data_IF_299853872551
#
_entry.id   IF_299853872551
#
_cell.length_a   1.000
_cell.length_b   1.000
_cell.length_c   1.000
_cell.angle_alpha   90.00
_cell.angle_beta   90.00
_cell.angle_gamma   90.00
#
_symmetry.space_group_name_H-M   'P 1'
#
loop_
_entity.id
_entity.type
_entity.pdbx_description
1 polymer ?
#
# COMPACT_ATOMS: atom_id res chain seq x y z
N UNK A 1 34.85 3.33 -4.86
CA UNK A 1 33.23 3.30 -5.92
C UNK A 1 32.73 2.52 -6.72
N UNK A 2 31.98 1.86 -6.22
CA UNK A 2 31.45 0.12 -6.66
C UNK A 2 30.94 0.58 -7.99
N UNK A 3 31.40 -0.11 -8.89
CA UNK A 3 30.88 0.18 -10.38
C UNK A 3 29.07 -0.18 -10.44
N UNK A 4 28.42 0.46 -10.60
CA UNK A 4 27.17 0.03 -11.01
C UNK A 4 26.70 -0.45 -12.08
N UNK A 5 25.93 -1.92 -11.65
CA UNK A 5 26.12 -2.84 -12.90
C UNK A 5 24.32 -2.94 -12.99
N UNK A 6 23.61 -2.60 -13.32
CA UNK A 6 22.07 -2.87 -13.45
C UNK A 6 21.47 -4.03 -14.76
N UNK A 7 22.71 -4.78 -15.38
CA UNK A 7 22.40 -5.77 -16.55
C UNK A 7 22.07 -7.49 -15.83
N UNK A 8 22.28 -7.16 -14.96
CA UNK A 8 22.12 -8.76 -13.80
C UNK A 8 20.80 -8.02 -12.42
N UNK A 9 20.26 -6.90 -12.67
CA UNK A 9 18.91 -7.07 -11.72
C UNK A 9 17.81 -7.86 -11.84
N UNK A 10 17.12 -7.93 -10.83
CA UNK A 10 16.57 -9.40 -10.74
C UNK A 10 15.42 -9.14 -9.64
N UNK A 11 14.30 -8.35 -10.00
CA UNK A 11 13.50 -8.15 -8.88
C UNK A 11 12.08 -9.86 -8.97
N UNK A 12 12.27 -10.23 -7.67
CA UNK A 12 11.45 -11.21 -7.51
C UNK A 12 10.20 -10.82 -7.37
N UNK A 13 9.23 -11.46 -8.46
CA UNK A 13 7.52 -11.10 -8.72
C UNK A 13 6.97 -12.04 -7.83
N UNK A 14 6.68 -12.43 -6.70
CA UNK A 14 5.89 -13.15 -6.23
C UNK A 14 4.86 -13.14 -6.21
N UNK A 15 3.66 -14.26 -7.04
CA UNK A 15 2.52 -13.58 -6.93
C UNK A 15 1.84 -12.98 -8.28
N UNK A 16 2.55 -13.27 -9.31
CA UNK A 16 2.42 -12.05 -10.91
C UNK A 16 1.18 -12.07 -11.48
N UNK A 17 0.74 -13.16 -11.52
CA UNK A 17 -0.83 -13.60 -12.28
C UNK A 17 -1.66 -12.61 -11.29
N UNK A 18 -2.01 -12.33 -10.00
CA UNK A 18 -2.58 -11.92 -8.75
C UNK A 18 -2.47 -10.60 -8.66
N UNK A 19 -1.10 -9.96 -9.10
CA UNK A 19 -0.65 -8.20 -9.22
C UNK A 19 -1.05 -7.82 -10.12
N UNK A 20 -1.11 -8.80 -11.06
CA UNK A 20 -1.66 -8.36 -12.79
C UNK A 20 -3.07 -8.04 -12.57
N UNK A 21 -4.07 -9.08 -11.93
CA UNK A 21 -5.44 -8.87 -12.03
C UNK A 21 -5.85 -8.04 -11.05
N UNK A 22 -4.82 -7.99 -9.46
CA UNK A 22 -5.36 -6.80 -9.10
C UNK A 22 -5.16 -5.04 -9.52
N UNK A 23 -3.90 -4.97 -10.01
CA UNK A 23 -4.09 -3.69 -10.75
C UNK A 23 -5.15 -3.53 -11.99
N UNK A 24 -5.29 -4.58 -12.63
CA UNK A 24 -6.88 -4.08 -13.70
C UNK A 24 -7.78 -3.54 -12.62
N UNK A 25 -7.83 -4.25 -11.85
CA UNK A 25 -9.41 -4.28 -11.05
C UNK A 25 -9.41 -2.85 -10.29
N UNK A 26 -7.90 -3.05 -9.64
CA UNK A 26 -7.65 -1.46 -9.12
C UNK A 26 -7.77 0.52 -9.79
N UNK A 27 -7.21 -0.17 -11.15
CA UNK A 27 -7.56 0.94 -12.23
C UNK A 27 -8.80 1.17 -12.69
N UNK A 28 -9.53 0.62 -12.53
CA UNK A 28 -11.18 0.39 -13.08
C UNK A 28 -11.81 0.16 -12.15
N UNK A 29 -12.89 -1.17 -11.58
CA UNK A 29 -13.81 -1.78 -10.53
C UNK A 29 -14.11 -0.42 -9.38
N UNK A 30 -12.65 -0.55 -9.02
CA UNK A 30 -12.21 0.16 -7.56
C UNK A 30 -12.67 1.27 -7.65
N UNK A 31 -12.29 1.96 -8.54
CA UNK A 31 -12.37 3.21 -8.95
C UNK A 31 -13.45 3.92 -9.64
N UNK A 32 -14.43 2.98 -9.80
CA UNK A 32 -15.91 3.62 -10.09
C UNK A 32 -16.29 3.32 -8.84
N UNK A 33 -16.08 1.93 -7.82
CA UNK A 33 -16.87 1.91 -6.66
C UNK A 33 -16.68 3.46 -5.69
N UNK A 34 -17.31 4.58 -5.95
CA UNK A 34 -17.41 5.96 -5.66
C UNK A 34 -18.68 6.53 -4.60
N UNK A 35 -18.08 7.08 -3.76
CA UNK A 35 -19.61 7.20 -2.63
C UNK A 35 -19.20 6.52 -1.62
N UNK A 36 -19.93 7.37 -0.45
CA UNK A 36 -20.42 6.58 0.80
C UNK A 36 -20.69 5.33 0.68
N UNK A 37 -22.04 4.79 0.62
CA UNK A 37 -22.77 3.77 -0.16
C UNK A 37 -22.41 2.73 -0.53
N UNK A 38 -20.61 2.58 -1.43
CA UNK A 38 -20.12 1.92 -2.10
C UNK A 38 -18.73 1.62 -1.15
N UNK A 39 -18.42 2.29 0.10
CA UNK A 39 -17.54 1.54 0.83
C UNK A 39 -17.14 0.22 1.60
N UNK A 40 -18.87 -0.52 1.56
CA UNK A 40 -18.30 -1.95 2.24
C UNK A 40 -18.05 -2.61 1.31
N UNK A 41 -18.47 -2.19 -0.40
CA UNK A 41 -18.15 -2.84 -1.46
C UNK A 41 -16.55 -3.05 -1.99
N UNK A 42 -16.02 -1.77 -1.45
CA UNK A 42 -14.54 -1.61 -1.79
C UNK A 42 -13.69 -2.47 -0.58
N UNK A 43 -14.21 -2.15 0.24
CA UNK A 43 -13.76 -3.46 1.68
C UNK A 43 -14.04 -4.28 1.38
N UNK A 44 -15.00 -4.67 0.65
CA UNK A 44 -15.22 -6.46 0.43
C UNK A 44 -14.26 -6.88 -0.53
N UNK A 45 -14.33 -5.82 -1.83
CA UNK A 45 -13.23 -6.43 -2.64
C UNK A 45 -11.56 -6.61 -2.13
N UNK A 46 -11.19 -5.56 -1.39
CA UNK A 46 -9.81 -5.66 -0.91
C UNK A 46 -9.64 -7.34 -0.29
N UNK A 47 -11.03 -7.31 0.59
CA UNK A 47 -10.85 -8.61 1.45
C UNK A 47 -10.92 -9.58 0.37
N UNK A 48 -11.19 -9.87 -0.73
CA UNK A 48 -11.12 -10.52 -1.44
C UNK A 48 -9.72 -11.41 -1.82
N UNK A 49 -9.04 -9.90 -1.99
CA UNK A 49 -7.93 -9.95 -2.89
C UNK A 49 -6.97 -10.13 -1.32
N UNK A 50 -7.43 -10.19 0.05
CA UNK A 50 -6.54 -11.29 1.13
C UNK A 50 -6.10 -10.45 1.89
N UNK A 51 -6.91 -8.47 1.42
CA UNK A 51 -6.41 -7.24 2.93
C UNK A 51 -7.16 -7.67 4.52
N UNK A 52 -6.75 -7.31 4.95
CA UNK A 52 -7.55 -7.15 6.54
C UNK A 52 -8.17 -6.25 6.83
N UNK A 53 -9.43 -5.90 6.45
CA UNK A 53 -9.43 -4.30 6.71
C UNK A 53 -11.02 -4.54 7.90
N UNK A 54 -11.09 -3.70 8.97
CA UNK A 54 -12.10 -3.35 9.78
C UNK A 54 -13.18 -3.08 9.17
N UNK A 55 -14.28 -3.19 9.44
CA UNK A 55 -15.95 -2.56 9.12
C UNK A 55 -15.76 -1.32 9.67
N UNK A 56 -16.22 -0.51 8.72
CA UNK A 56 -16.38 1.26 9.05
C UNK A 56 -15.26 2.11 9.18
N UNK A 57 -13.98 1.48 8.39
CA UNK A 57 -13.00 1.72 7.67
C UNK A 57 -13.17 2.63 6.89
N UNK A 58 -12.35 3.55 6.06
CA UNK A 58 -12.65 4.08 4.82
C UNK A 58 -11.43 3.99 4.09
N UNK A 59 -11.61 3.63 2.82
CA UNK A 59 -10.11 3.56 1.65
C UNK A 59 -11.08 4.25 0.70
N UNK A 60 -10.28 5.12 0.18
CA UNK A 60 -10.99 5.91 -1.01
C UNK A 60 -10.94 5.60 -2.12
N UNK A 61 -11.89 5.40 -3.55
CA UNK A 61 -11.70 4.80 -4.30
C UNK A 61 -10.29 5.31 -5.30
N UNK A 62 -10.01 6.24 -5.02
CA UNK A 62 -8.80 7.00 -5.67
C UNK A 62 -6.95 6.70 -5.55
N UNK A 63 -6.89 5.93 -4.46
CA UNK A 63 -6.27 5.06 -3.76
C UNK A 63 -5.85 3.96 -4.68
N UNK A 64 -4.08 3.95 -5.05
CA UNK A 64 -3.11 2.71 -5.49
C UNK A 64 -2.74 1.88 -4.81
N UNK A 65 -3.11 0.99 -4.51
CA UNK A 65 -3.17 -0.11 -3.71
C UNK A 65 -1.96 -0.96 -4.23
N UNK A 66 -0.62 -1.49 -4.16
CA UNK A 66 -0.03 -2.12 -4.79
C UNK A 66 -0.60 -3.87 -4.67
N UNK A 67 0.07 -4.55 -3.14
CA UNK A 67 -0.94 -5.82 -2.63
C UNK A 67 -1.73 -5.48 -1.72
N UNK A 68 -2.80 -5.65 -1.77
CA UNK A 68 -4.17 -6.01 -0.83
C UNK A 68 -3.83 -6.90 -0.11
N UNK A 69 -3.47 -8.33 -0.13
CA UNK A 69 -3.13 -9.33 1.17
C UNK A 69 -1.61 -9.23 1.50
N UNK A 70 -0.92 -7.71 1.54
CA UNK A 70 -0.15 -7.06 2.20
C UNK A 70 -0.40 -5.97 2.63
N UNK A 71 -2.07 -6.10 3.54
CA UNK A 71 -2.37 -4.63 3.61
C UNK A 71 -3.51 -5.23 5.22
N UNK A 72 -3.21 -4.71 6.26
CA UNK A 72 -4.22 -4.24 7.55
C UNK A 72 -4.59 -3.02 7.46
N UNK A 73 -5.90 -2.90 8.05
CA UNK A 73 -6.36 -1.80 8.53
C UNK A 73 -7.38 -1.69 9.74
N UNK A 74 -7.02 -1.28 10.55
CA UNK A 74 -8.35 -1.61 11.89
C UNK A 74 -9.23 -0.64 11.90
N UNK A 75 -9.90 -0.46 12.57
CA UNK A 75 -11.14 0.27 12.66
C UNK A 75 -11.00 2.09 12.75
N UNK A 76 -11.77 2.24 12.47
CA UNK A 76 -12.14 3.76 12.37
C UNK A 76 -11.32 4.46 11.53
N UNK A 77 -10.15 3.73 10.82
CA UNK A 77 -9.23 3.97 9.77
C UNK A 77 -9.63 5.02 8.42
N UNK A 78 -8.75 5.95 8.19
CA UNK A 78 -9.41 6.77 6.77
C UNK A 78 -7.88 6.61 6.17
N UNK A 79 -8.00 5.86 4.31
CA UNK A 79 -6.85 6.31 3.52
C UNK A 79 -7.44 7.00 2.77
N UNK A 80 -6.86 7.97 2.86
CA UNK A 80 -7.48 9.59 1.86
C UNK A 80 -7.19 9.03 0.29
N UNK A 81 -7.93 10.21 -0.28
CA UNK A 81 -8.10 10.45 -1.55
C UNK A 81 -6.84 10.35 -2.41
N UNK A 82 -6.64 9.43 -3.21
CA UNK A 82 -4.90 9.76 -4.15
C UNK A 82 -3.81 9.23 -3.16
N UNK A 83 -3.78 8.41 -2.23
CA UNK A 83 -3.09 8.02 -1.21
C UNK A 83 -2.28 6.92 -2.12
N UNK A 84 -1.04 6.50 -1.77
CA UNK A 84 0.12 5.07 -2.75
C UNK A 84 0.50 4.29 -1.70
N UNK A 85 -0.28 3.60 -1.57
CA UNK A 85 0.17 1.91 -1.01
C UNK A 85 1.10 0.99 -2.00
N UNK A 86 2.46 1.71 -1.79
CA UNK A 86 3.72 0.56 -2.49
C UNK A 86 4.31 -0.19 -1.43
N UNK A 87 3.26 -1.15 -1.10
CA UNK A 87 3.64 -2.31 -0.45
C UNK A 87 3.94 -3.92 -0.68
N UNK A 88 4.94 -3.71 -0.97
CA UNK A 88 5.74 -4.85 -0.95
C UNK A 88 6.00 -5.60 -0.02
N UNK A 89 6.12 -5.15 1.35
CA UNK A 89 5.91 -5.72 2.30
C UNK A 89 4.68 -5.53 3.17
N UNK A 90 4.47 -5.62 4.29
CA UNK A 90 2.97 -5.33 4.87
C UNK A 90 2.99 -3.75 5.57
N UNK A 91 1.89 -3.09 5.31
CA UNK A 91 1.41 -2.36 5.67
C UNK A 91 0.26 -2.62 6.62
N UNK A 92 0.90 -1.89 7.76
CA UNK A 92 -0.14 -1.79 9.56
C UNK A 92 -1.36 -0.72 9.52
N UNK A 93 -1.99 -0.36 8.93
CA UNK A 93 -2.69 0.77 9.98
C UNK A 93 -3.40 -0.12 11.15
N UNK A 94 -3.38 1.03 12.46
CA UNK A 94 -4.27 0.65 13.71
C UNK A 94 -5.21 1.31 13.51
N UNK A 95 -5.95 0.87 14.76
CA UNK A 95 -7.53 1.98 15.04
C UNK A 95 -6.96 3.21 14.61
N UNK A 96 -8.42 4.20 14.32
CA UNK A 96 -8.28 5.33 14.19
C UNK A 96 -6.74 6.32 13.46
N UNK A 97 -6.79 5.48 12.92
CA UNK A 97 -5.27 6.13 12.02
C UNK A 97 -5.86 7.06 10.39
N UNK A 98 -5.17 7.95 10.24
CA UNK A 98 -5.55 8.63 9.34
C UNK A 98 -4.34 9.04 8.39
N UNK A 99 -4.50 8.47 7.40
CA UNK A 99 -3.62 8.77 5.85
C UNK A 99 -4.41 9.68 5.31
N UNK A 100 -3.36 10.97 5.13
CA UNK A 100 -3.98 11.91 4.73
C UNK A 100 -4.20 12.28 2.85
N UNK A 101 -4.95 12.58 2.24
CA UNK A 101 -4.78 12.58 0.61
C UNK A 101 -3.23 12.58 0.34
N UNK A 102 -2.64 12.19 -0.76
CA UNK A 102 -1.72 12.73 -1.73
C UNK A 102 -0.65 11.86 -1.14
N UNK A 103 -0.23 11.13 0.36
CA UNK A 103 0.38 10.59 0.86
C UNK A 103 0.80 9.20 -0.10
N UNK A 104 2.35 9.38 0.65
CA UNK A 104 3.18 7.76 -0.20
C UNK A 104 3.81 7.26 0.88
N UNK A 105 2.52 5.77 1.10
CA UNK A 105 3.47 4.94 2.05
C UNK A 105 4.41 4.01 1.27
N UNK A 106 5.85 3.64 1.68
CA UNK A 106 6.73 2.63 0.66
C UNK A 106 7.29 2.53 1.52
N UNK A 107 7.17 0.63 1.51
CA UNK A 107 7.41 -0.35 2.11
C UNK A 107 8.77 -1.15 0.93
N UNK A 108 9.47 -0.32 0.49
CA UNK A 108 10.82 -0.59 -0.48
C UNK A 108 11.55 0.10 -0.99
N UNK A 109 13.33 0.02 -1.19
CA UNK A 109 13.88 0.40 -1.47
C UNK A 109 15.36 -0.34 -1.84
N UNK A 110 15.92 1.04 -2.53
CA UNK A 110 17.33 -0.12 -2.83
C UNK A 110 18.36 -0.01 -1.97
N UNK A 111 19.43 -1.22 -1.49
CA UNK A 111 20.97 -1.21 -1.45
C UNK A 111 21.82 -0.22 -2.45
N UNK A 112 22.00 0.75 -1.90
CA UNK A 112 23.11 1.75 -2.44
C UNK A 112 24.25 0.88 -2.55
N UNK A 113 24.98 0.40 -1.66
CA UNK A 113 25.67 -0.46 -1.32
C UNK A 113 26.19 -1.63 -2.20
N UNK A 114 25.23 -2.57 -3.18
CA UNK A 114 24.95 -3.66 -3.85
C UNK A 114 25.26 -2.66 -5.18
N UNK A 115 26.34 -3.07 -5.74
CA UNK A 115 26.00 -2.66 -7.53
C UNK A 115 24.82 -3.05 -8.01
N UNK A 116 24.16 -3.96 -8.44
CA UNK A 116 22.61 -4.45 -8.81
C UNK A 116 21.81 -3.63 -7.92
N UNK A 117 21.77 -2.42 -7.05
CA UNK A 117 20.95 -1.96 -6.33
C UNK A 117 19.57 -2.46 -6.41
N UNK A 118 20.01 -4.05 -5.38
CA UNK A 118 19.30 -5.26 -5.04
C UNK A 118 18.06 -4.32 -4.10
N UNK A 119 16.97 -4.59 -4.30
CA UNK A 119 15.72 -4.38 -3.52
C UNK A 119 15.49 -4.85 -2.56
N UNK A 120 15.48 -3.86 -1.45
CA UNK A 120 15.17 -3.55 0.12
C UNK A 120 13.48 -3.79 0.08
N UNK A 121 13.67 -4.19 1.21
CA UNK A 121 11.98 -4.46 1.93
C UNK A 121 11.78 -4.14 3.12
N UNK A 122 11.12 -3.14 3.79
CA UNK A 122 10.71 -3.34 4.96
C UNK A 122 9.31 -2.59 5.77
N UNK A 123 8.62 -3.57 6.72
CA UNK A 123 7.16 -3.04 6.74
C UNK A 123 7.00 -1.90 7.15
N UNK A 124 5.66 -1.01 7.58
CA UNK A 124 5.37 0.00 8.11
C UNK A 124 4.28 -0.44 8.95
N UNK A 125 4.16 0.60 9.92
CA UNK A 125 3.26 0.04 11.79
C UNK A 125 3.05 1.55 11.61
N UNK A 126 1.77 2.09 11.49
CA UNK A 126 1.28 3.00 12.10
C UNK A 126 -0.03 2.60 13.11
N UNK A 127 0.47 3.11 15.01
CA UNK A 127 -0.19 2.96 15.73
C UNK A 127 -1.41 3.53 15.82
N UNK A 128 -2.75 3.26 16.76
CA UNK A 128 -3.82 3.73 16.95
C UNK A 128 -3.77 5.28 16.81
N UNK A 129 -4.44 5.87 16.46
CA UNK A 129 -4.39 6.96 16.47
C UNK A 129 -3.37 8.48 15.49
N UNK A 130 -2.82 7.56 14.71
CA UNK A 130 -1.64 8.65 13.80
C UNK A 130 -2.41 8.96 13.30
N UNK A 131 -1.96 10.19 12.74
CA UNK A 131 -2.18 10.73 11.48
C UNK A 131 -1.31 11.04 10.44
N UNK A 132 -1.18 10.87 9.67
CA UNK A 132 -0.36 11.17 8.67
C UNK A 132 -0.82 12.20 7.58
N UNK A 133 -0.07 13.39 7.69
CA UNK A 133 -0.58 15.16 6.89
C UNK A 133 -0.35 14.50 5.82
N UNK A 134 -1.32 15.44 4.77
CA UNK A 134 -1.37 15.67 3.43
C UNK A 134 0.10 15.60 2.77
N UNK A 135 0.22 14.98 1.71
CA UNK A 135 1.51 15.11 0.84
C UNK A 135 2.70 14.49 1.44
N UNK A 136 2.44 13.86 2.81
CA UNK A 136 3.91 12.81 3.26
C UNK A 136 4.41 11.59 2.90
N UNK A 137 5.83 11.68 2.87
CA UNK A 137 6.14 10.24 2.79
C UNK A 137 7.00 9.43 3.53
N UNK A 138 5.88 7.97 3.94
CA UNK A 138 6.43 7.77 4.74
C UNK A 138 7.73 6.35 4.11
N UNK A 139 8.70 5.90 4.42
CA UNK A 139 9.70 5.28 4.29
C UNK A 139 9.52 4.01 4.83
N UNK A 140 9.93 3.11 4.33
CA UNK A 140 10.29 1.05 4.74
C UNK A 140 10.92 1.04 6.35
N UNK A 141 10.21 0.48 7.17
CA UNK A 141 10.73 0.32 8.76
C UNK A 141 10.03 0.92 9.56
N UNK A 142 9.56 2.30 8.94
CA UNK A 142 9.07 3.05 10.39
C UNK A 142 7.95 2.36 10.84
N UNK A 143 7.96 3.00 11.75
CA UNK A 143 6.78 3.01 13.24
C UNK A 143 6.90 3.75 14.18
#
# INVERSE_FOLDING_TARGET
MCEIDLSNYHEPKPRRALQILWRVINATLFKMLVGSPLRDMRNLLLRAFGAKICWGSIVYPSCKIWAPWLLEIGKNSCVGPHVQLYNKAQITLGDNVVVSQGSFLCTASHDISDPRHSLVVAPILLDDGVWVAADSFIGMGVH
#
